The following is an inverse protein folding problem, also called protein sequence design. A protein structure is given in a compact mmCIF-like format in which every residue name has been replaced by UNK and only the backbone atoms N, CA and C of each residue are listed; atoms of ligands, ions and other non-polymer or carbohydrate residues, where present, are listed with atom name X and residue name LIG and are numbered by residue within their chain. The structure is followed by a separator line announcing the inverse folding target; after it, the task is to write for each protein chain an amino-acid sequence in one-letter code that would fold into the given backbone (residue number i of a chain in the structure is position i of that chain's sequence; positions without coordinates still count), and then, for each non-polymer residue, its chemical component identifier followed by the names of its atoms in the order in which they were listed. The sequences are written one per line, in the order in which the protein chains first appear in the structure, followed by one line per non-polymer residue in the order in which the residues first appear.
data_IF_245695470691
#
_entry.id   IF_245695470691
#
_cell.length_a   1.000
_cell.length_b   1.000
_cell.length_c   1.000
_cell.angle_alpha   90.00
_cell.angle_beta   90.00
_cell.angle_gamma   90.00
#
_symmetry.space_group_name_H-M   'P 1'
#
loop_
_entity.id
_entity.type
_entity.pdbx_description
1 polymer ?
#
# COMPACT_ATOMS: atom_id res chain seq x y z
N UNK A 1 12.87 -8.44 7.49
CA UNK A 1 13.36 -7.25 6.26
C UNK A 1 14.08 -6.14 7.05
N UNK A 2 14.99 -5.88 5.75
CA UNK A 2 15.70 -4.54 6.04
C UNK A 2 14.86 -3.58 6.13
N UNK A 3 15.15 -2.48 7.10
CA UNK A 3 14.67 -1.40 7.16
C UNK A 3 14.86 -0.28 5.89
N UNK A 4 13.99 0.08 5.96
CA UNK A 4 13.86 0.86 4.32
C UNK A 4 13.38 2.51 4.76
N UNK A 5 14.73 2.89 3.59
CA UNK A 5 14.64 4.84 3.74
C UNK A 5 14.51 5.12 2.95
N UNK A 6 13.41 6.17 2.23
CA UNK A 6 12.38 6.92 0.89
C UNK A 6 12.41 8.44 1.79
N UNK A 7 13.16 9.27 1.01
CA UNK A 7 13.00 10.86 0.72
C UNK A 7 12.62 10.67 -0.99
N UNK A 8 12.35 12.55 -0.38
CA UNK A 8 11.79 13.54 -1.63
C UNK A 8 10.95 13.14 -1.87
N UNK A 9 9.88 12.49 -1.55
CA UNK A 9 8.14 12.29 -1.54
C UNK A 9 7.31 13.68 -1.40
N UNK A 10 6.67 13.32 -2.54
CA UNK A 10 5.26 14.15 -1.96
C UNK A 10 4.10 13.09 -1.26
N UNK A 11 4.08 13.64 -0.42
CA UNK A 11 3.58 13.05 1.04
C UNK A 11 1.76 13.16 1.14
N UNK A 12 1.06 12.49 0.78
CA UNK A 12 -0.78 13.02 0.98
C UNK A 12 -1.28 11.83 1.23
N UNK A 13 -1.51 12.26 2.56
CA UNK A 13 -2.23 11.45 3.77
C UNK A 13 -3.87 11.72 4.18
N UNK A 14 -5.08 11.51 3.24
CA UNK A 14 -5.97 12.18 4.02
C UNK A 14 -6.83 12.24 5.04
N UNK A 15 -6.12 10.63 5.50
CA UNK A 15 -6.78 10.86 7.25
C UNK A 15 -6.39 11.50 8.39
N UNK A 16 -5.17 12.03 7.90
CA UNK A 16 -4.46 12.49 8.64
C UNK A 16 -4.31 14.37 8.17
N UNK A 17 -4.75 14.73 7.50
CA UNK A 17 -4.68 15.58 6.61
C UNK A 17 -3.69 16.13 6.55
N UNK A 18 -2.99 15.75 5.62
CA UNK A 18 -1.19 15.58 5.58
C UNK A 18 -1.19 15.52 3.93
N UNK A 19 -0.30 16.87 3.36
CA UNK A 19 -0.34 17.30 1.97
C UNK A 19 1.27 17.92 2.38
N UNK A 20 2.49 17.23 2.63
CA UNK A 20 3.97 17.93 2.05
C UNK A 20 5.05 17.09 1.88
N UNK A 21 5.88 17.75 1.42
CA UNK A 21 6.98 16.85 1.06
C UNK A 21 7.99 16.68 2.15
N UNK A 22 8.72 15.25 1.73
CA UNK A 22 9.46 14.38 2.73
C UNK A 22 9.88 12.80 2.89
N UNK A 23 9.58 12.23 3.46
CA UNK A 23 10.17 11.01 3.47
C UNK A 23 9.31 9.93 4.52
N UNK A 24 9.42 8.34 4.16
CA UNK A 24 8.81 7.45 4.91
C UNK A 24 10.13 6.42 5.38
N UNK A 25 10.06 6.02 6.59
CA UNK A 25 10.91 4.99 6.79
C UNK A 25 9.89 3.88 7.26
N UNK A 26 9.92 3.15 6.83
CA UNK A 26 9.51 1.31 7.33
C UNK A 26 10.56 0.69 7.68
N UNK A 27 9.87 0.16 9.04
CA UNK A 27 10.63 -0.64 9.77
C UNK A 27 10.53 -2.05 9.92
N UNK A 28 11.59 -2.95 10.07
CA UNK A 28 11.71 -4.40 10.11
C UNK A 28 10.42 -5.15 10.14
N UNK A 29 9.61 -4.61 10.76
CA UNK A 29 8.78 -5.83 10.84
C UNK A 29 7.52 -5.07 9.97
N UNK A 30 7.70 -4.14 9.02
CA UNK A 30 6.73 -3.27 7.71
C UNK A 30 5.67 -2.46 8.36
N UNK A 31 6.09 -2.15 9.60
CA UNK A 31 5.54 -0.72 9.75
C UNK A 31 5.90 0.46 9.49
N UNK A 32 4.98 1.51 9.48
CA UNK A 32 5.59 2.57 9.39
C UNK A 32 6.43 3.29 10.73
N UNK A 33 7.86 3.63 10.57
CA UNK A 33 8.37 4.06 11.50
C UNK A 33 8.42 5.19 11.66
N UNK A 34 8.20 6.36 10.71
CA UNK A 34 8.14 7.89 10.19
C UNK A 34 7.97 8.09 9.17
N UNK A 35 7.00 9.23 9.23
CA UNK A 35 6.78 10.01 7.92
C UNK A 35 6.75 11.19 7.82
N UNK A 36 6.76 12.18 7.00
CA UNK A 36 6.97 13.51 6.81
C UNK A 36 7.90 14.52 6.44
N UNK A 37 7.76 15.55 6.71
CA UNK A 37 9.14 16.86 6.81
C UNK A 37 10.22 15.98 7.49
N UNK A 38 10.26 15.56 8.85
CA UNK A 38 11.73 15.24 9.38
C UNK A 38 12.32 13.94 8.52
N UNK A 39 11.69 13.07 7.72
CA UNK A 39 12.03 12.18 7.46
C UNK A 39 12.90 13.13 6.05
N UNK A 40 14.42 13.30 6.07
CA UNK A 40 14.95 13.91 5.22
C UNK A 40 16.08 13.44 5.01
N UNK A 41 17.43 13.76 3.90
CA UNK A 41 18.56 13.02 4.16
C UNK A 41 19.77 13.61 5.23
N UNK A 42 19.28 15.29 5.91
CA UNK A 42 19.87 14.97 6.80
C UNK A 42 19.71 14.85 7.72
N UNK A 43 19.03 14.09 8.20
CA UNK A 43 18.31 13.33 9.46
C UNK A 43 18.02 11.81 9.72
N UNK A 44 18.70 11.11 8.52
CA UNK A 44 19.19 10.00 7.93
C UNK A 44 21.01 9.56 8.50
N UNK A 45 20.41 8.65 9.72
CA UNK A 45 21.93 8.24 9.72
C UNK A 45 22.45 8.03 8.14
N UNK A 46 23.97 8.71 8.40
CA UNK A 46 25.08 8.60 7.14
C UNK A 46 25.27 7.33 6.69
N UNK A 47 25.21 6.17 7.12
CA UNK A 47 25.40 4.79 6.85
C UNK A 47 24.25 4.10 6.13
N UNK A 48 23.48 4.92 6.26
CA UNK A 48 22.47 4.67 4.99
C UNK A 48 22.08 5.19 3.93
N UNK A 49 21.89 4.30 3.21
CA UNK A 49 21.00 4.70 1.68
C UNK A 49 19.71 4.48 1.46
N UNK A 50 19.05 5.85 1.54
CA UNK A 50 17.68 5.90 0.96
C UNK A 50 17.32 5.73 -0.12
N UNK A 51 16.23 5.80 -0.38
CA UNK A 51 15.85 5.66 -2.25
C UNK A 51 15.02 6.73 -2.51
N UNK A 52 16.00 7.66 -3.36
CA UNK A 52 15.08 9.12 -3.37
C UNK A 52 14.41 8.74 -4.56
N UNK A 53 12.55 9.29 -4.10
CA UNK A 53 11.85 9.07 -4.49
C UNK A 53 11.18 10.09 -6.10
N UNK A 54 12.35 11.12 -6.36
CA UNK A 54 12.57 12.36 -7.14
C UNK A 54 11.23 13.13 -7.34
N UNK A 55 10.46 13.50 -6.25
CA UNK A 55 9.23 14.00 -6.19
C UNK A 55 7.75 12.91 -6.44
N UNK A 56 8.21 11.50 -6.70
CA UNK A 56 6.92 11.27 -6.59
C UNK A 56 6.03 11.12 -5.67
N UNK A 57 4.87 10.53 -5.52
CA UNK A 57 3.66 10.49 -4.95
C UNK A 57 3.88 9.52 -3.43
N UNK A 58 3.39 10.11 -2.61
CA UNK A 58 3.41 8.18 -1.22
C UNK A 58 2.02 8.78 -1.02
N UNK A 59 1.03 7.90 -1.43
CA UNK A 59 -0.44 7.96 -0.81
C UNK A 59 -0.94 6.78 0.09
N UNK A 60 -1.87 6.50 0.65
CA UNK A 60 -2.57 4.99 1.17
C UNK A 60 -2.63 4.25 0.16
N UNK A 61 -2.53 3.14 0.16
CA UNK A 61 -3.36 1.88 -0.72
C UNK A 61 -4.60 2.21 -0.77
N UNK A 62 -5.25 2.61 -2.23
CA UNK A 62 -6.26 2.16 -2.58
C UNK A 62 -7.24 0.79 -1.81
N UNK A 63 -8.42 1.03 -1.41
CA UNK A 63 -9.37 0.72 -1.26
C UNK A 63 -10.61 0.16 -2.53
N UNK A 64 -10.69 -0.85 -2.64
CA UNK A 64 -12.03 -1.23 -3.70
C UNK A 64 -13.10 -2.04 -3.18
N UNK A 65 -13.96 -1.22 -3.04
CA UNK A 65 -14.96 -1.60 -1.99
C UNK A 65 -15.99 -2.59 -2.59
N UNK A 66 -15.69 -2.98 -3.30
CA UNK A 66 -16.49 -4.43 -4.36
C UNK A 66 -16.13 -4.74 -5.92
N UNK A 67 -15.29 -6.12 -5.28
CA UNK A 67 -14.76 -6.67 -6.78
C UNK A 67 -15.59 -7.96 -6.11
N UNK A 68 -15.11 -8.34 -7.77
CA UNK A 68 -15.79 -9.88 -8.16
C UNK A 68 -14.32 -11.08 -8.28
N UNK A 69 -14.14 -12.07 -8.22
CA UNK A 69 -13.66 -13.12 -8.03
C UNK A 69 -14.02 -14.44 -8.57
N UNK A 70 -13.77 -15.27 -8.95
CA UNK A 70 -13.89 -16.66 -9.71
C UNK A 70 -14.02 -17.51 -8.93
N UNK A 71 -13.88 -17.23 -7.64
CA UNK A 71 -14.09 -18.33 -5.92
C UNK A 71 -15.56 -18.22 -5.70
N UNK A 72 -16.46 -19.18 -5.39
CA UNK A 72 -15.72 -20.47 -6.09
C UNK A 72 -16.98 -20.50 -7.75
N UNK A 73 -16.58 -21.92 -7.89
CA UNK A 73 -16.87 -22.27 -9.12
C UNK A 73 -16.50 -21.56 -10.55
N UNK A 74 -15.58 -20.36 -10.76
CA UNK A 74 -14.71 -19.73 -11.91
C UNK A 74 -13.67 -19.37 -11.67
N UNK A 75 -12.70 -20.32 -10.95
CA UNK A 75 -11.40 -20.19 -10.94
C UNK A 75 -10.38 -20.42 -12.12
N UNK A 76 -11.34 -20.47 -13.11
CA UNK A 76 -10.38 -21.21 -14.42
C UNK A 76 -10.32 -19.30 -15.18
N UNK A 77 -11.05 -17.80 -14.47
CA UNK A 77 -11.09 -17.25 -14.87
C UNK A 77 -10.05 -16.42 -14.05
N UNK A 78 -10.55 -16.95 -12.33
CA UNK A 78 -9.80 -15.93 -11.43
C UNK A 78 -10.14 -16.40 -10.05
N UNK A 79 -8.86 -16.37 -9.58
CA UNK A 79 -8.91 -16.86 -8.09
C UNK A 79 -8.27 -15.73 -7.58
N UNK A 80 -8.04 -16.29 -6.17
CA UNK A 80 -8.05 -14.79 -4.88
C UNK A 80 -6.56 -14.53 -5.41
N UNK A 81 -5.73 -15.20 -5.69
CA UNK A 81 -4.35 -15.14 -6.38
C UNK A 81 -3.93 -14.16 -7.00
N UNK A 82 -4.52 -14.45 -8.13
CA UNK A 82 -4.76 -13.63 -9.69
C UNK A 82 -5.36 -12.06 -9.25
N UNK A 83 -6.10 -11.92 -8.12
CA UNK A 83 -6.87 -10.92 -7.89
C UNK A 83 -6.17 -10.31 -7.06
N UNK A 84 -5.57 -10.66 -5.87
CA UNK A 84 -4.69 -9.77 -5.60
C UNK A 84 -3.08 -9.58 -5.97
N UNK A 85 -2.96 -10.16 -6.71
CA UNK A 85 -1.56 -9.82 -7.64
C UNK A 85 -2.23 -8.47 -9.00
N UNK A 86 -3.15 -8.71 -9.53
CA UNK A 86 -3.59 -7.33 -10.56
C UNK A 86 -4.26 -6.13 -9.03
N UNK A 87 -4.92 -6.61 -7.84
CA UNK A 87 -4.73 -5.51 -7.12
C UNK A 87 -3.74 -4.88 -7.05
N UNK A 88 -2.51 -5.71 -6.48
CA UNK A 88 -1.84 -4.48 -5.95
C UNK A 88 -0.80 -3.99 -7.10
N UNK A 89 -0.95 -4.31 -8.12
CA UNK A 89 -0.20 -3.97 -9.65
C UNK A 89 -0.82 -2.46 -9.65
N UNK A 90 -2.04 -2.37 -9.36
CA UNK A 90 -3.11 -1.09 -9.26
C UNK A 90 -2.70 -0.26 -8.54
N UNK A 91 -2.26 -0.40 -7.15
CA UNK A 91 -2.04 0.47 -6.39
C UNK A 91 -3.35 0.41 -5.44
N UNK A 92 -4.37 -1.07 -5.57
CA UNK A 92 -4.89 -1.24 -4.16
C UNK A 92 -4.45 -2.36 -3.70
N UNK A 93 -5.02 -2.21 -2.73
CA UNK A 93 -4.04 -3.21 -1.16
C UNK A 93 -5.08 -3.56 -0.15
N UNK A 94 -6.41 -3.39 -0.45
CA UNK A 94 -7.72 -3.77 0.24
C UNK A 94 -8.68 -4.02 -0.49
N UNK A 95 -9.04 -4.96 -0.71
CA UNK A 95 -10.35 -5.39 -1.63
C UNK A 95 -11.94 -6.30 -0.26
N UNK A 96 -12.95 -5.44 -1.21
CA UNK A 96 -14.76 -6.29 -0.67
C UNK A 96 -14.60 -6.89 -1.40
N UNK A 97 -14.41 -8.18 -1.41
CA UNK A 97 -14.77 -9.45 -2.27
C UNK A 97 -16.55 -9.88 -2.13
N UNK A 98 -16.83 -9.83 -3.12
CA UNK A 98 -18.81 -10.27 -3.41
C UNK A 98 -18.44 -11.88 -4.07
N UNK A 99 -19.22 -12.60 -3.40
CA UNK A 99 -19.37 -13.81 -3.84
C UNK A 99 -20.58 -13.79 -4.23
N UNK A 100 -20.44 -14.83 -6.17
CA UNK A 100 -21.85 -14.99 -6.47
C UNK A 100 -22.89 -15.91 -6.14
N UNK A 101 -22.33 -16.94 -5.37
CA UNK A 101 -23.20 -18.16 -5.20
C UNK A 101 -23.27 -18.29 -3.86
N UNK A 102 -22.49 -17.43 -3.31
CA UNK A 102 -23.16 -17.41 -1.55
C UNK A 102 -23.61 -16.74 -0.68
N UNK A 103 -24.58 -16.72 -0.03
CA UNK A 103 -25.19 -15.83 0.69
C UNK A 103 -24.23 -15.36 2.11
N UNK A 104 -22.93 -15.61 1.83
CA UNK A 104 -22.11 -14.77 3.25
C UNK A 104 -21.74 -13.27 2.88
N UNK A 105 -21.71 -12.83 4.29
CA UNK A 105 -21.67 -11.20 3.45
C UNK A 105 -19.97 -10.90 3.18
N UNK A 106 -19.79 -10.03 2.81
CA UNK A 106 -18.65 -9.61 1.93
C UNK A 106 -17.56 -9.73 2.98
N UNK A 107 -16.44 -10.07 2.16
CA UNK A 107 -15.13 -10.61 2.61
C UNK A 107 -14.18 -9.51 2.64
N UNK A 108 -13.64 -8.68 3.69
CA UNK A 108 -12.41 -7.80 2.94
C UNK A 108 -11.19 -8.94 2.79
N UNK A 109 -10.07 -8.51 2.04
CA UNK A 109 -9.12 -8.99 1.38
C UNK A 109 -7.95 -8.28 1.26
N UNK A 110 -7.04 -8.19 2.06
CA UNK A 110 -5.56 -7.47 2.07
C UNK A 110 -4.57 -8.00 1.55
#
# INVERSE_FOLDING_TARGET
MKKQYFINANIIDPYNSMNENGGLIISEDGKIEAIGKKVNINNLPSREKPTDLKGKYIFPGLVDMRVFVGEPGYEYKENFRTLSNAALSGGVTSVAVSYTHLTLPTTEYV
#
